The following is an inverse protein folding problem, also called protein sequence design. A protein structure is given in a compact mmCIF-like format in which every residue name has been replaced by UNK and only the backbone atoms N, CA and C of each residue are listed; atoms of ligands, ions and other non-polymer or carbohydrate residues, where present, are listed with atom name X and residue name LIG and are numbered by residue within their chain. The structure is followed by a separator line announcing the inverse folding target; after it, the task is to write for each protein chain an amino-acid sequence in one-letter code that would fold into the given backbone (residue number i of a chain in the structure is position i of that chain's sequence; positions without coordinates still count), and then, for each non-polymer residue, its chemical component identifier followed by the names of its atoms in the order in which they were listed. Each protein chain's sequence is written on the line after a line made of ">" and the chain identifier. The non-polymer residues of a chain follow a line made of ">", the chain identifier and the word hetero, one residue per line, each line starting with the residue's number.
data_IF_880380034250
#
_entry.id   IF_880380034250
#
_cell.length_a   1.000
_cell.length_b   1.000
_cell.length_c   1.000
_cell.angle_alpha   90.00
_cell.angle_beta   90.00
_cell.angle_gamma   90.00
#
_symmetry.space_group_name_H-M   'P 1'
#
loop_
_entity.id
_entity.type
_entity.pdbx_description
1 polymer ?
#
# COMPACT_ATOMS: atom_id res chain seq x y z
N UNK A 1 -14.11 -47.71 -4.48
CA UNK A 1 -14.51 -46.30 -4.12
C UNK A 1 -14.47 -45.65 -4.91
N UNK A 2 -13.50 -45.18 -6.28
CA UNK A 2 -13.88 -43.78 -6.92
C UNK A 2 -14.68 -44.07 -7.67
N UNK A 3 -15.08 -45.07 -8.40
CA UNK A 3 -16.28 -45.83 -9.20
C UNK A 3 -17.55 -45.75 -8.92
N UNK A 4 -18.05 -46.06 -7.42
CA UNK A 4 -19.09 -45.92 -6.66
C UNK A 4 -19.38 -44.39 -6.42
N UNK A 5 -18.43 -43.63 -5.99
CA UNK A 5 -18.70 -42.11 -6.26
C UNK A 5 -19.07 -41.62 -7.50
N UNK A 6 -18.35 -41.81 -8.44
CA UNK A 6 -18.81 -41.22 -9.94
C UNK A 6 -20.50 -41.58 -10.12
N UNK A 7 -20.83 -43.39 -9.81
CA UNK A 7 -21.75 -43.85 -10.31
C UNK A 7 -22.98 -43.15 -9.29
N UNK A 8 -22.89 -42.55 -8.36
CA UNK A 8 -23.65 -42.12 -7.00
C UNK A 8 -24.21 -40.39 -7.52
N UNK A 9 -22.88 -39.81 -7.98
CA UNK A 9 -23.05 -38.79 -8.72
C UNK A 9 -24.15 -38.26 -9.91
N UNK A 10 -23.97 -39.22 -10.08
CA UNK A 10 -24.64 -39.35 -12.02
C UNK A 10 -25.88 -39.82 -11.90
N UNK A 11 -26.46 -41.25 -10.63
CA UNK A 11 -27.60 -40.99 -10.18
C UNK A 11 -28.47 -40.21 -9.79
N UNK A 12 -27.93 -39.33 -8.72
CA UNK A 12 -28.50 -38.42 -7.66
C UNK A 12 -28.46 -36.96 -7.77
N UNK A 13 -28.84 -37.08 -9.54
CA UNK A 13 -28.84 -35.41 -10.06
C UNK A 13 -28.85 -34.22 -8.93
N UNK A 14 -30.55 -34.42 -8.15
CA UNK A 14 -30.80 -32.94 -8.16
C UNK A 14 -29.56 -32.74 -6.26
N UNK A 15 -29.47 -34.10 -6.16
CA UNK A 15 -28.95 -34.10 -4.53
C UNK A 15 -27.51 -33.31 -4.85
N UNK A 16 -26.92 -33.75 -6.23
CA UNK A 16 -25.53 -33.28 -6.82
C UNK A 16 -25.18 -31.73 -7.11
N UNK A 17 -26.50 -31.36 -7.92
CA UNK A 17 -26.80 -29.81 -8.41
C UNK A 17 -27.22 -28.96 -7.13
N UNK A 18 -27.73 -29.19 -5.79
CA UNK A 18 -27.52 -28.27 -4.60
C UNK A 18 -26.47 -28.59 -3.99
N UNK A 19 -25.78 -30.05 -3.78
CA UNK A 19 -24.25 -29.27 -3.32
C UNK A 19 -22.88 -28.57 -4.28
N UNK A 20 -23.47 -28.50 -5.30
CA UNK A 20 -22.84 -28.15 -6.50
C UNK A 20 -22.93 -26.73 -6.20
N UNK A 21 -24.19 -26.39 -6.45
CA UNK A 21 -24.47 -24.65 -6.37
C UNK A 21 -23.15 -24.38 -4.56
N UNK A 22 -24.03 -25.12 -3.77
CA UNK A 22 -23.44 -24.78 -2.14
C UNK A 22 -21.73 -24.42 -2.54
N UNK A 23 -21.12 -25.82 -2.80
CA UNK A 23 -19.45 -25.70 -2.77
C UNK A 23 -19.44 -24.17 -4.31
N UNK A 24 -19.66 -24.28 -5.11
CA UNK A 24 -19.66 -23.13 -6.21
C UNK A 24 -20.00 -21.83 -4.91
N UNK A 25 -20.61 -21.17 -4.32
CA UNK A 25 -21.36 -20.32 -3.58
C UNK A 25 -20.22 -19.91 -2.25
N UNK A 26 -19.70 -20.91 -1.63
CA UNK A 26 -18.80 -20.85 -0.83
C UNK A 26 -17.32 -20.55 -1.25
N UNK A 27 -17.32 -21.49 -2.11
CA UNK A 27 -15.73 -21.21 -2.89
C UNK A 27 -15.59 -19.80 -3.24
N UNK A 28 -16.87 -19.10 -4.56
CA UNK A 28 -16.75 -17.62 -5.02
C UNK A 28 -16.76 -16.56 -3.77
N UNK A 29 -17.15 -17.12 -2.14
CA UNK A 29 -16.98 -15.85 -1.60
C UNK A 29 -15.46 -16.39 -0.90
N UNK A 30 -15.24 -17.07 -0.42
CA UNK A 30 -13.68 -17.67 -0.10
C UNK A 30 -12.78 -16.84 -1.23
N UNK A 31 -12.69 -17.31 -2.78
CA UNK A 31 -11.99 -16.62 -3.55
C UNK A 31 -12.42 -15.33 -3.58
N UNK A 32 -13.47 -14.42 -3.42
CA UNK A 32 -13.33 -12.79 -3.44
C UNK A 32 -12.61 -12.10 -2.22
N UNK A 33 -12.94 -13.22 -1.14
CA UNK A 33 -12.66 -12.34 0.27
C UNK A 33 -11.18 -12.55 -0.04
N UNK A 34 -10.18 -13.71 -0.22
CA UNK A 34 -9.04 -13.65 -0.15
C UNK A 34 -8.33 -12.89 -1.52
N UNK A 35 -9.03 -12.36 -2.28
CA UNK A 35 -8.60 -11.67 -3.85
C UNK A 35 -8.22 -10.23 -3.27
N UNK A 36 -9.22 -9.49 -2.30
CA UNK A 36 -9.55 -8.57 -1.78
C UNK A 36 -8.28 -8.44 -0.41
N UNK A 37 -8.17 -9.48 0.22
CA UNK A 37 -7.14 -9.26 1.75
C UNK A 37 -5.51 -9.23 0.57
N UNK A 38 -5.52 -10.14 -0.08
CA UNK A 38 -4.07 -9.87 -1.38
C UNK A 38 -4.40 -8.35 -1.73
N UNK A 39 -5.09 -7.98 -2.76
CA UNK A 39 -5.16 -6.75 -3.36
C UNK A 39 -4.95 -5.35 -1.90
N UNK A 40 -5.31 -5.67 -1.14
CA UNK A 40 -5.12 -5.06 0.12
C UNK A 40 -3.64 -5.05 0.87
N UNK A 41 -2.80 -5.91 0.53
CA UNK A 41 -1.38 -6.37 0.91
C UNK A 41 -0.81 -5.55 0.30
N UNK A 42 -1.26 -5.75 -1.13
CA UNK A 42 -0.52 -5.10 -2.17
C UNK A 42 -0.68 -3.13 -2.10
N UNK A 43 -1.60 -3.42 -2.40
CA UNK A 43 -1.86 -1.94 -2.02
C UNK A 43 -1.13 -1.06 -0.37
N UNK A 44 -1.38 -1.70 0.96
CA UNK A 44 -0.53 -1.40 1.34
C UNK A 44 1.06 -1.13 1.86
N UNK A 45 1.57 -2.47 0.97
CA UNK A 45 2.44 -2.23 0.46
C UNK A 45 3.35 -1.07 -0.36
N UNK A 46 2.14 -0.76 -1.83
CA UNK A 46 2.74 0.23 -2.54
C UNK A 46 2.56 1.63 -1.86
N UNK A 47 1.49 1.85 -0.91
CA UNK A 47 1.39 2.71 -0.09
C UNK A 47 2.77 3.15 0.71
N UNK A 48 3.08 2.25 1.57
CA UNK A 48 4.15 2.17 2.41
C UNK A 48 4.99 2.66 1.28
N UNK A 49 5.62 1.92 0.22
CA UNK A 49 6.85 2.41 -0.93
C UNK A 49 6.43 4.01 -1.26
N UNK A 50 5.32 4.06 -1.34
CA UNK A 50 4.54 5.65 -2.40
C UNK A 50 4.85 6.50 -1.20
N UNK A 51 4.47 6.37 -0.09
CA UNK A 51 4.03 7.23 0.61
C UNK A 51 4.99 8.16 1.63
N UNK A 52 6.45 7.60 1.41
CA UNK A 52 7.52 8.32 1.94
C UNK A 52 7.45 7.90 3.49
N UNK A 53 6.74 7.03 4.13
CA UNK A 53 6.96 6.84 5.50
C UNK A 53 8.21 7.12 5.81
N UNK A 54 9.09 7.98 6.17
CA UNK A 54 10.26 8.60 7.01
C UNK A 54 9.72 8.75 8.28
N UNK A 55 11.15 8.66 9.06
CA UNK A 55 11.36 9.66 10.25
C UNK A 55 12.10 10.52 9.82
N UNK A 56 11.42 11.57 10.52
CA UNK A 56 12.32 13.11 10.04
C UNK A 56 12.95 13.73 11.21
N UNK A 57 13.94 14.48 11.11
CA UNK A 57 14.25 15.32 12.03
C UNK A 57 14.42 16.62 11.44
N UNK A 58 13.79 17.79 12.37
CA UNK A 58 13.91 18.92 12.15
C UNK A 58 14.19 19.64 13.20
N UNK A 59 14.45 20.73 12.99
CA UNK A 59 14.94 21.97 14.53
C UNK A 59 13.99 22.45 15.08
N UNK A 60 13.46 22.17 16.52
CA UNK A 60 12.43 23.20 16.54
C UNK A 60 12.26 24.71 16.40
N UNK A 61 13.40 25.51 16.52
CA UNK A 61 12.85 26.63 15.84
C UNK A 61 13.10 26.85 14.72
N UNK A 62 13.50 25.67 13.81
CA UNK A 62 12.71 25.99 12.19
C UNK A 62 14.54 26.49 11.28
N UNK A 63 15.08 26.54 12.18
CA UNK A 63 16.73 27.24 11.66
C UNK A 63 17.17 25.62 11.17
N UNK A 64 18.29 25.81 10.28
CA UNK A 64 19.38 24.53 9.80
C UNK A 64 19.95 24.47 10.78
N UNK A 65 20.50 23.23 10.78
CA UNK A 65 21.19 22.51 11.69
C UNK A 65 22.63 22.08 10.75
N UNK A 66 23.72 21.32 11.61
CA UNK A 66 24.70 20.25 10.94
C UNK A 66 24.22 19.06 10.49
N UNK A 67 24.52 18.31 9.79
CA UNK A 67 24.51 17.20 9.37
C UNK A 67 25.38 16.26 10.17
N UNK A 68 26.56 16.99 10.34
CA UNK A 68 27.31 15.46 10.92
C UNK A 68 26.76 15.44 12.86
N UNK A 69 26.18 16.26 13.29
CA UNK A 69 25.21 15.96 14.61
C UNK A 69 24.88 14.24 14.43
N UNK A 70 24.78 14.25 13.19
CA UNK A 70 23.68 12.89 12.93
C UNK A 70 24.58 12.18 12.13
N UNK A 71 25.58 11.80 12.22
CA UNK A 71 26.88 10.45 11.45
C UNK A 71 26.30 9.32 11.72
N UNK A 72 25.86 9.13 13.13
CA UNK A 72 25.38 8.11 13.88
C UNK A 72 24.08 7.53 13.22
N UNK A 73 23.22 7.77 12.88
CA UNK A 73 21.93 7.79 11.99
C UNK A 73 22.45 6.60 10.46
N UNK A 74 23.73 6.94 10.00
CA UNK A 74 24.31 6.12 9.08
C UNK A 74 24.47 4.45 9.68
N UNK A 75 24.66 3.97 10.21
CA UNK A 75 25.31 3.13 11.19
C UNK A 75 23.62 2.03 11.24
N UNK A 76 22.51 2.80 11.35
CA UNK A 76 21.48 1.79 11.33
C UNK A 76 21.09 1.16 9.92
N UNK A 77 21.41 0.03 10.21
CA UNK A 77 20.96 -1.55 9.18
C UNK A 77 19.70 -1.01 9.25
N UNK A 78 18.33 -0.66 9.66
CA UNK A 78 17.19 -0.64 9.45
C UNK A 78 16.50 0.34 8.41
N UNK A 79 17.57 1.63 8.11
CA UNK A 79 17.34 2.74 7.16
C UNK A 79 17.97 2.27 6.06
N UNK A 80 16.97 2.70 4.89
CA UNK A 80 17.84 2.04 3.53
C UNK A 80 18.07 3.52 2.77
N UNK A 81 17.58 4.28 3.00
CA UNK A 81 17.62 5.59 2.22
C UNK A 81 18.09 6.83 3.51
N UNK A 82 18.83 7.84 3.07
CA UNK A 82 18.65 9.30 4.13
C UNK A 82 18.40 10.43 2.88
N UNK A 83 17.66 11.26 2.70
CA UNK A 83 17.33 12.48 2.38
C UNK A 83 17.76 13.55 3.21
N UNK A 84 18.84 14.05 2.78
CA UNK A 84 18.96 15.68 3.46
C UNK A 84 18.20 16.64 2.88
N UNK A 85 17.09 17.35 3.27
CA UNK A 85 16.84 19.00 2.80
C UNK A 85 17.24 19.99 3.15
N UNK A 86 17.64 21.14 2.39
CA UNK A 86 17.89 22.72 2.43
C UNK A 86 17.11 23.25 1.86
N UNK A 87 16.15 24.29 2.98
CA UNK A 87 15.19 25.42 2.50
C UNK A 87 16.00 26.38 2.50
N UNK A 88 15.61 27.42 1.39
CA UNK A 88 16.41 28.51 1.39
C UNK A 88 15.37 29.46 0.11
N UNK A 89 16.12 30.88 -0.42
CA UNK A 89 15.65 31.69 -1.11
C UNK A 89 16.92 31.82 -1.90
N UNK A 90 16.06 31.94 -3.09
CA UNK A 90 17.76 32.35 -4.28
C UNK A 90 16.71 33.44 -5.18
N UNK A 91 17.87 34.20 -5.31
CA UNK A 91 17.72 35.23 -6.31
C UNK A 91 18.20 34.80 -7.98
N UNK A 92 17.13 35.14 -9.09
CA UNK A 92 17.54 35.09 -10.44
C UNK A 92 17.95 35.94 -10.75
N UNK A 93 18.93 36.13 -11.13
CA UNK A 93 19.56 36.77 -12.14
C UNK A 93 19.34 36.98 -13.80
N UNK A 94 19.35 36.31 -14.53
CA UNK A 94 18.99 36.29 -15.97
C UNK A 94 17.69 35.66 -16.48
N UNK A 95 16.93 35.70 -15.27
CA UNK A 95 15.02 34.95 -15.37
C UNK A 95 14.54 36.03 -14.41
N UNK A 96 13.06 36.27 -14.95
CA UNK A 96 12.05 36.08 -14.03
C UNK A 96 11.06 35.57 -13.37
N UNK A 97 10.66 35.75 -12.36
CA UNK A 97 9.09 35.05 -11.66
C UNK A 97 8.12 35.42 -11.82
N UNK A 98 7.53 34.07 -11.84
CA UNK A 98 6.02 34.23 -12.66
C UNK A 98 5.24 35.40 -11.70
N UNK A 99 4.69 36.01 -12.27
CA UNK A 99 3.63 37.34 -11.62
C UNK A 99 2.04 36.42 -11.13
N UNK A 100 1.80 36.02 -9.81
CA UNK A 100 1.13 35.92 -9.23
C UNK A 100 0.03 36.61 -9.00
N UNK A 101 -1.49 35.81 -8.31
CA UNK A 101 -2.19 36.87 -7.57
C UNK A 101 -1.93 36.83 -5.95
N UNK A 102 -0.90 37.82 -5.50
CA UNK A 102 -1.21 39.07 -4.45
C UNK A 102 -1.70 39.02 -3.59
N UNK A 103 -2.00 38.53 -2.52
CA UNK A 103 -3.09 38.77 -1.44
C UNK A 103 -2.71 40.07 -0.86
N UNK A 104 -1.41 40.01 -0.26
CA UNK A 104 -0.52 41.00 0.51
C UNK A 104 0.19 41.88 -0.20
N UNK A 105 0.26 42.73 -0.45
CA UNK A 105 1.14 44.02 -1.34
C UNK A 105 2.58 44.82 0.02
N UNK A 106 3.53 44.03 -0.18
CA UNK A 106 4.62 44.74 0.88
C UNK A 106 5.09 45.78 0.13
N UNK A 107 5.12 47.12 0.30
CA UNK A 107 6.21 48.03 -0.34
C UNK A 107 7.46 48.16 0.48
N UNK A 108 7.49 47.49 1.49
CA UNK A 108 8.53 47.43 2.72
C UNK A 108 10.23 46.61 2.12
N UNK A 109 9.38 45.82 1.16
CA UNK A 109 10.87 44.81 0.96
C UNK A 109 11.77 45.61 0.53
N UNK A 110 12.96 45.21 0.77
CA UNK A 110 14.30 45.99 0.01
C UNK A 110 13.68 44.97 -1.29
N UNK A 111 14.92 45.70 -2.50
CA UNK A 111 15.12 45.14 -3.98
C UNK A 111 16.34 43.74 -3.94
N UNK A 112 16.50 43.20 -2.88
CA UNK A 112 16.91 42.34 -2.74
C UNK A 112 15.89 41.29 -2.57
N UNK A 113 15.04 41.20 -1.86
CA UNK A 113 13.59 40.31 -2.06
C UNK A 113 12.99 40.20 -3.06
N UNK A 114 13.22 41.22 -4.36
CA UNK A 114 12.54 41.33 -5.56
C UNK A 114 12.76 40.48 -6.33
N UNK A 115 12.04 39.42 -7.31
CA UNK A 115 12.48 38.34 -8.32
C UNK A 115 13.38 37.42 -7.13
N UNK A 116 12.95 36.60 -6.65
CA UNK A 116 13.03 35.50 -5.41
C UNK A 116 12.37 34.29 -5.45
N UNK A 117 13.15 32.93 -5.94
CA UNK A 117 12.49 31.96 -5.70
C UNK A 117 12.38 31.36 -4.94
N UNK A 118 11.61 30.61 -3.93
CA UNK A 118 11.56 29.29 -3.09
C UNK A 118 13.22 28.30 -3.60
N UNK A 119 13.88 27.89 -3.00
CA UNK A 119 14.94 26.91 -3.13
C UNK A 119 14.81 25.81 -2.46
N UNK A 120 14.87 24.56 -2.62
CA UNK A 120 14.67 23.21 -2.37
C UNK A 120 15.76 22.66 -2.18
N UNK A 121 16.63 22.43 -1.55
CA UNK A 121 17.98 21.54 -1.85
C UNK A 121 17.31 20.66 -1.66
N UNK A 122 17.87 19.17 -2.20
CA UNK A 122 17.33 17.74 -1.99
C UNK A 122 18.09 16.67 -2.73
N UNK A 123 18.90 15.75 -2.32
CA UNK A 123 19.56 14.79 -3.08
C UNK A 123 18.55 14.04 -3.59
N UNK A 124 16.66 13.66 -3.37
CA UNK A 124 16.24 12.79 -4.42
C UNK A 124 14.79 13.65 -4.34
N UNK A 125 14.59 14.01 -5.38
CA UNK A 125 13.42 14.68 -5.68
C UNK A 125 12.05 14.18 -5.71
N UNK A 126 12.31 12.78 -6.23
CA UNK A 126 11.16 11.59 -6.02
C UNK A 126 10.56 11.13 -4.31
N UNK A 127 11.48 11.61 -4.04
CA UNK A 127 11.28 10.96 -2.06
C UNK A 127 10.53 12.61 -1.58
N UNK A 128 10.27 13.78 -2.11
CA UNK A 128 9.83 15.05 -1.67
C UNK A 128 8.30 15.20 -1.85
N UNK A 129 7.96 15.18 -0.86
CA UNK A 129 6.27 14.90 -0.28
C UNK A 129 5.34 15.94 -1.51
N UNK A 130 5.80 16.59 -1.81
CA UNK A 130 4.82 17.28 -3.17
C UNK A 130 5.07 16.63 -4.70
N UNK A 131 5.99 15.71 -4.61
CA UNK A 131 5.81 14.62 -5.87
C UNK A 131 5.41 13.34 -5.59
N UNK A 132 5.89 13.12 -4.12
CA UNK A 132 4.93 11.25 -4.36
C UNK A 132 3.80 11.49 -3.39
N UNK A 133 2.81 12.54 -3.05
CA UNK A 133 1.88 12.79 -2.98
C UNK A 133 1.02 13.37 -4.46
N UNK A 134 1.61 13.25 -5.39
CA UNK A 134 1.19 13.81 -7.22
C UNK A 134 0.60 15.42 -6.92
N UNK A 135 1.09 16.23 -5.91
CA UNK A 135 0.71 17.56 -5.92
C UNK A 135 1.56 18.12 -7.22
N UNK A 136 3.12 17.80 -7.51
CA UNK A 136 3.73 17.76 -8.42
C UNK A 136 4.33 16.74 -9.21
N UNK A 137 4.47 17.10 -10.60
CA UNK A 137 4.22 15.59 -11.30
C UNK A 137 5.25 16.37 -12.31
N UNK A 138 6.32 15.19 -12.82
CA UNK A 138 7.47 15.72 -13.66
C UNK A 138 6.88 15.21 -15.70
N UNK A 139 6.76 16.96 -15.81
CA UNK A 139 5.87 16.50 -16.84
C UNK A 139 6.91 16.38 -18.04
N UNK A 140 8.69 16.76 -17.86
CA UNK A 140 9.69 16.42 -18.88
C UNK A 140 10.76 16.49 -18.33
N UNK A 141 11.58 15.83 -18.91
CA UNK A 141 12.84 14.86 -18.19
C UNK A 141 12.85 14.01 -17.11
N UNK A 142 13.52 14.33 -15.95
CA UNK A 142 13.85 13.50 -14.96
C UNK A 142 13.82 14.36 -13.45
N UNK A 143 13.40 13.59 -12.21
CA UNK A 143 13.55 13.68 -10.96
C UNK A 143 14.92 13.79 -10.91
N UNK A 144 15.68 14.95 -10.03
CA UNK A 144 17.10 15.09 -9.00
C UNK A 144 17.42 13.65 -8.49
N UNK A 145 18.29 12.88 -8.34
CA UNK A 145 18.51 11.72 -8.18
C UNK A 145 20.07 11.99 -7.16
N UNK A 146 20.64 11.41 -6.47
CA UNK A 146 21.80 11.38 -5.34
C UNK A 146 23.41 11.77 -6.33
N UNK A 147 23.52 11.19 -7.58
CA UNK A 147 24.32 11.65 -8.44
C UNK A 147 24.34 12.66 -9.31
N UNK A 148 23.14 13.16 -8.78
CA UNK A 148 23.61 15.01 -10.19
C UNK A 148 23.80 15.90 -9.28
N UNK A 149 24.92 16.52 -10.34
CA UNK A 149 25.46 17.78 -9.62
C UNK A 149 25.22 18.51 -10.80
N UNK A 150 24.78 19.89 -10.19
CA UNK A 150 24.44 21.77 -10.89
C UNK A 150 23.42 21.35 -11.54
N UNK A 151 22.44 20.70 -11.20
CA UNK A 151 21.22 20.10 -11.67
C UNK A 151 19.73 20.83 -11.30
N UNK A 152 19.09 21.56 -11.94
CA UNK A 152 17.93 21.92 -11.17
C UNK A 152 16.42 21.40 -12.16
N UNK A 153 15.19 21.29 -11.17
CA UNK A 153 14.08 21.01 -11.82
C UNK A 153 13.17 22.61 -11.77
N UNK A 154 12.51 23.15 -12.38
CA UNK A 154 11.33 24.01 -12.45
C UNK A 154 10.60 23.83 -12.49
N UNK A 155 10.06 25.13 -12.72
CA UNK A 155 8.09 24.96 -12.80
C UNK A 155 7.62 24.85 -14.12
N UNK A 156 6.27 24.51 -14.90
CA UNK A 156 6.45 24.30 -16.20
C UNK A 156 5.91 26.01 -17.04
N UNK A 157 5.42 27.21 -15.55
CA UNK A 157 5.04 28.37 -15.83
C UNK A 157 6.18 29.40 -15.71
N UNK A 158 7.33 28.54 -14.64
CA UNK A 158 8.60 29.32 -15.10
C UNK A 158 9.21 29.25 -16.48
N UNK A 159 9.47 27.89 -16.65
CA UNK A 159 9.68 27.46 -18.19
C UNK A 159 9.57 28.57 -18.73
N UNK A 160 8.36 28.13 -19.43
CA UNK A 160 7.36 29.51 -20.64
C UNK A 160 7.78 30.40 -20.44
N UNK A 161 7.55 31.49 -19.12
CA UNK A 161 7.68 32.51 -19.08
C UNK A 161 8.93 32.86 -19.66
N UNK A 162 10.29 32.22 -19.42
CA UNK A 162 11.38 32.81 -19.33
C UNK A 162 11.87 31.97 -20.81
N UNK A 163 11.06 31.21 -21.64
CA UNK A 163 11.55 30.62 -22.54
C UNK A 163 12.76 29.74 -22.59
N UNK A 164 12.45 29.09 -21.54
CA UNK A 164 13.66 28.14 -21.06
C UNK A 164 12.97 26.31 -21.69
N UNK A 165 14.13 25.46 -21.85
CA UNK A 165 13.59 24.36 -22.14
C UNK A 165 14.96 23.26 -21.29
N UNK A 166 14.95 22.04 -21.68
CA UNK A 166 15.38 20.79 -20.68
C UNK A 166 16.79 20.96 -21.70
N UNK A 167 17.59 21.34 -20.18
CA UNK A 167 19.20 21.30 -20.94
C UNK A 167 19.85 22.89 -21.02
N UNK A 168 18.98 23.82 -20.50
CA UNK A 168 19.40 25.30 -20.68
C UNK A 168 19.87 25.24 -19.41
N UNK A 169 20.51 26.30 -18.82
CA UNK A 169 20.81 27.14 -17.35
C UNK A 169 20.11 28.35 -17.32
N UNK A 170 19.86 28.13 -15.49
CA UNK A 170 19.19 29.22 -14.88
C UNK A 170 20.44 29.78 -14.16
N UNK A 171 21.00 30.79 -14.01
CA UNK A 171 21.93 31.58 -12.91
C UNK A 171 20.74 31.92 -11.48
N UNK A 172 21.30 30.79 -10.67
CA UNK A 172 21.02 31.70 -8.95
C UNK A 172 21.86 32.06 -8.04
N UNK A 173 21.50 33.25 -7.57
CA UNK A 173 22.07 33.33 -6.36
C UNK A 173 21.37 33.00 -4.95
N UNK A 174 21.97 31.88 -4.16
CA UNK A 174 21.73 31.56 -3.22
C UNK A 174 21.54 33.15 -1.89
N UNK A 175 19.85 33.05 -1.35
CA UNK A 175 20.51 33.71 -0.09
C UNK A 175 20.89 33.03 1.42
N UNK A 176 21.54 33.68 1.86
CA UNK A 176 22.21 33.45 3.26
C UNK A 176 21.22 34.30 4.19
N UNK A 177 20.50 33.58 4.86
CA UNK A 177 19.59 35.18 5.79
C UNK A 177 20.64 35.23 6.34
N UNK A 178 21.41 34.43 7.38
CA UNK A 178 22.49 34.78 8.51
C UNK A 178 23.49 35.75 8.47
N UNK A 179 24.24 35.51 6.97
CA UNK A 179 25.12 36.20 6.66
C UNK A 179 25.03 36.94 5.61
N UNK A 180 24.89 38.45 5.97
CA UNK A 180 25.04 39.56 4.90
C UNK A 180 26.06 39.47 4.16
N UNK A 181 26.98 38.56 3.65
CA UNK A 181 27.59 38.13 2.68
C UNK A 181 26.83 38.21 1.13
N UNK A 182 27.24 38.74 0.25
CA UNK A 182 26.89 38.10 -1.62
C UNK A 182 27.64 36.62 -1.66
N UNK A 183 26.64 35.57 -1.78
CA UNK A 183 26.78 34.56 -2.14
C UNK A 183 27.38 34.84 -3.69
N UNK A 184 28.12 33.90 -4.34
CA UNK A 184 28.22 33.85 -5.60
C UNK A 184 27.51 33.05 -6.99
N UNK A 185 26.96 33.78 -7.31
CA UNK A 185 26.04 33.90 -8.16
C UNK A 185 26.84 31.67 -8.95
N UNK A 186 25.52 30.72 -9.38
CA UNK A 186 25.68 29.14 -9.77
C UNK A 186 24.91 29.27 -10.84
N UNK A 187 25.24 28.79 -12.34
CA UNK A 187 24.15 27.68 -12.62
C UNK A 187 24.21 26.77 -13.11
N UNK A 188 22.92 26.71 -12.50
CA UNK A 188 22.54 25.05 -12.69
C UNK A 188 21.82 24.97 -13.95
N UNK A 189 22.12 23.39 -14.33
CA UNK A 189 21.32 22.94 -15.41
C UNK A 189 20.21 22.60 -15.02
N UNK A 190 18.81 22.83 -16.19
CA UNK A 190 17.82 22.05 -16.26
C UNK A 190 17.48 20.83 -16.49
N UNK A 191 17.33 20.11 -16.14
CA UNK A 191 17.19 18.42 -16.01
C UNK A 191 15.16 17.80 -15.95
N UNK A 192 14.33 18.95 -15.40
CA UNK A 192 13.39 18.52 -15.19
C UNK A 192 12.75 19.58 -14.94
N UNK A 193 11.16 19.61 -15.91
CA UNK A 193 10.18 20.37 -15.72
C UNK A 193 8.98 19.69 -15.12
N UNK A 194 8.78 20.35 -14.01
CA UNK A 194 7.02 19.90 -13.73
C UNK A 194 6.28 20.78 -13.80
N UNK A 195 4.81 20.48 -13.19
CA UNK A 195 3.74 20.83 -13.08
C UNK A 195 2.79 20.48 -11.76
N UNK A 196 1.92 21.54 -11.51
CA UNK A 196 1.15 21.00 -10.15
C UNK A 196 1.35 22.54 -9.40
N UNK A 197 0.17 22.17 -8.40
CA UNK A 197 0.00 23.63 -7.29
C UNK A 197 -0.31 23.26 -5.52
N UNK A 198 1.02 23.42 -5.27
CA UNK A 198 0.64 23.62 -3.49
C UNK A 198 -0.34 24.59 -2.73
N UNK A 199 -0.89 24.10 -1.73
CA UNK A 199 -1.57 25.30 -1.05
C UNK A 199 -0.27 26.48 -0.91
N UNK A 200 -0.45 27.61 -0.90
CA UNK A 200 0.01 28.66 -1.16
C UNK A 200 -0.38 29.53 -0.09
N UNK A 201 0.76 30.13 0.67
CA UNK A 201 0.60 31.47 1.62
C UNK A 201 0.77 32.23 1.21
N UNK A 202 0.94 33.45 2.01
CA UNK A 202 0.82 34.83 0.87
C UNK A 202 1.61 35.83 1.45
N UNK A 203 2.54 35.48 1.65
CA UNK A 203 3.26 36.62 2.97
C UNK A 203 4.13 37.58 2.19
N UNK A 204 3.43 38.29 0.65
CA UNK A 204 4.36 38.98 -0.21
C UNK A 204 5.18 38.70 -0.94
N UNK A 205 5.80 37.61 -0.85
CA UNK A 205 6.97 37.15 -1.45
C UNK A 205 6.88 36.43 -3.11
N UNK A 206 6.91 36.69 -4.21
CA UNK A 206 7.29 35.89 -5.23
C UNK A 206 7.62 34.37 -5.32
N UNK A 207 8.76 34.26 -4.09
CA UNK A 207 8.49 32.67 -3.41
C UNK A 207 7.44 31.62 -2.87
N UNK A 208 6.18 32.53 -2.40
CA UNK A 208 5.24 31.87 -2.42
C UNK A 208 4.35 31.41 -3.27
N UNK A 209 4.56 31.83 -4.33
CA UNK A 209 3.99 30.63 -5.80
C UNK A 209 4.72 29.46 -5.94
N UNK A 210 3.84 28.70 -6.48
CA UNK A 210 4.40 27.39 -7.11
C UNK A 210 4.89 27.25 -7.78
N UNK A 211 4.77 28.33 -9.17
CA UNK A 211 5.49 28.46 -10.00
C UNK A 211 7.22 28.67 -10.01
N UNK A 212 6.77 29.49 -9.06
CA UNK A 212 7.99 30.19 -8.27
C UNK A 212 9.21 29.30 -7.32
N UNK A 213 8.88 28.32 -7.30
CA UNK A 213 9.33 27.17 -6.73
C UNK A 213 10.59 26.23 -7.29
N UNK A 214 11.76 26.02 -7.10
CA UNK A 214 12.93 25.79 -7.53
C UNK A 214 13.24 24.04 -6.54
N UNK A 215 13.72 23.21 -7.38
CA UNK A 215 14.52 22.07 -6.34
C UNK A 215 15.54 22.14 -7.60
N UNK A 216 16.88 22.08 -6.70
CA UNK A 216 18.25 22.07 -6.94
C UNK A 216 18.93 20.64 -5.70
N UNK A 217 19.84 20.39 -6.73
CA UNK A 217 20.78 18.69 -5.90
C UNK A 217 21.66 19.75 -4.44
N UNK A 218 21.54 18.99 -3.63
CA UNK A 218 21.42 19.24 -2.39
C UNK A 218 23.29 19.29 -2.53
N UNK A 219 23.88 18.49 -3.10
CA UNK A 219 25.05 18.49 -3.25
C UNK A 219 25.95 20.09 -3.45
N UNK A 220 25.55 20.29 -4.70
CA UNK A 220 25.74 21.88 -5.19
C UNK A 220 25.26 23.22 -4.60
N UNK A 221 24.43 22.65 -3.50
CA UNK A 221 24.42 23.59 -2.59
C UNK A 221 24.94 24.10 -1.52
N UNK A 222 25.47 23.13 -0.93
CA UNK A 222 26.14 23.32 -0.26
C UNK A 222 27.71 23.71 -0.78
N UNK A 223 28.82 23.28 -1.32
CA UNK A 223 29.11 23.95 -2.01
C UNK A 223 29.53 25.59 -2.51
N UNK A 224 27.91 25.94 -3.15
CA UNK A 224 27.79 27.15 -2.90
C UNK A 224 27.60 28.05 -1.88
N UNK A 225 27.15 27.37 -0.39
CA UNK A 225 26.80 27.71 0.84
C UNK A 225 28.53 27.94 1.21
N UNK A 226 29.36 27.52 0.53
CA UNK A 226 30.65 27.28 1.63
C UNK A 226 30.99 26.44 2.10
N UNK A 227 30.26 25.18 2.32
CA UNK A 227 29.78 24.44 3.47
C UNK A 227 31.14 23.30 2.95
N UNK A 228 31.95 22.86 4.03
CA UNK A 228 32.79 21.57 3.46
C UNK A 228 32.05 19.94 4.03
N UNK A 229 32.12 19.09 3.71
CA UNK A 229 31.69 18.03 4.32
C UNK A 229 31.16 17.86 5.35
N UNK A 230 32.64 18.44 6.56
CA UNK A 230 32.19 18.26 8.18
C UNK A 230 30.98 19.69 8.48
N UNK A 231 30.54 20.20 7.98
CA UNK A 231 29.95 21.79 7.77
C UNK A 231 28.40 21.54 7.13
N UNK A 232 28.08 20.26 6.38
CA UNK A 232 26.97 20.33 5.63
C UNK A 232 25.66 21.11 6.41
N UNK A 233 24.59 21.69 6.03
CA UNK A 233 23.06 22.14 6.83
C UNK A 233 22.21 21.41 5.81
N UNK A 234 21.29 21.00 6.53
CA UNK A 234 20.01 20.61 6.58
C UNK A 234 18.97 21.48 7.53
N UNK A 235 18.07 21.81 6.74
CA UNK A 235 16.40 21.98 7.72
C UNK A 235 15.62 20.78 8.17
N UNK A 236 15.61 20.26 7.01
CA UNK A 236 15.54 18.29 7.52
C UNK A 236 15.93 17.24 7.23
N UNK A 237 16.35 15.86 8.00
CA UNK A 237 16.81 15.17 7.68
C UNK A 237 15.67 13.91 7.31
N UNK A 238 15.50 13.17 6.33
CA UNK A 238 14.48 12.44 6.20
C UNK A 238 14.93 10.60 6.24
N UNK A 239 14.29 9.97 6.85
CA UNK A 239 15.31 8.33 6.79
C UNK A 239 13.93 7.67 6.53
N UNK A 240 14.00 6.76 5.44
CA UNK A 240 13.33 6.01 4.52
C UNK A 240 13.76 4.32 5.17
N UNK A 241 12.77 3.87 5.57
CA UNK A 241 12.73 2.03 5.75
C UNK A 241 11.97 1.62 4.68
N UNK A 242 12.17 0.00 4.78
CA UNK A 242 11.83 -0.94 4.09
C UNK A 242 10.28 -1.06 4.40
N UNK A 243 9.85 -1.26 5.41
CA UNK A 243 8.16 -1.56 6.40
C UNK A 243 8.38 -0.76 7.25
N UNK A 244 7.36 -0.44 8.14
CA UNK A 244 6.17 0.11 8.86
C UNK A 244 7.25 -0.59 10.14
N UNK A 245 7.29 -2.01 10.69
CA UNK A 245 8.35 -2.54 11.61
C UNK A 245 9.83 -1.67 11.68
N UNK A 246 10.34 -1.88 10.13
CA UNK A 246 11.84 -1.34 10.19
C UNK A 246 11.68 0.43 10.52
N UNK A 247 10.75 0.86 10.67
CA UNK A 247 10.70 2.31 11.09
C UNK A 247 10.66 2.75 12.23
N UNK A 248 9.58 1.43 12.95
CA UNK A 248 9.71 1.99 14.09
C UNK A 248 10.41 1.34 15.16
N UNK A 249 11.54 -0.10 14.45
CA UNK A 249 12.48 -0.03 15.12
C UNK A 249 13.64 1.14 15.25
N UNK A 250 13.62 1.37 14.19
CA UNK A 250 14.78 2.28 13.50
C UNK A 250 14.62 3.86 14.55
N UNK A 251 13.43 4.31 14.79
CA UNK A 251 12.25 5.33 15.45
C UNK A 251 12.74 4.61 16.68
N UNK A 252 12.80 3.80 17.62
CA UNK A 252 13.34 3.25 19.15
C UNK A 252 14.94 3.50 19.01
N UNK A 253 15.48 2.91 17.81
CA UNK A 253 17.40 3.24 18.15
C UNK A 253 17.50 4.54 17.84
N UNK A 254 16.74 5.28 17.21
CA UNK A 254 17.32 7.13 17.52
C UNK A 254 17.17 7.66 18.60
N UNK A 255 16.03 6.71 19.41
CA UNK A 255 15.57 7.61 20.17
C UNK A 255 16.52 7.43 21.97
N UNK A 256 17.34 5.81 21.53
CA UNK A 256 18.30 5.89 21.90
C UNK A 256 19.98 6.49 21.75
N UNK A 257 20.23 7.28 20.27
CA UNK A 257 21.13 7.76 20.09
C UNK A 257 20.74 9.48 21.06
N UNK A 258 21.35 9.85 21.96
CA UNK A 258 21.62 10.39 22.68
C UNK A 258 21.33 11.91 21.75
N UNK A 259 20.77 11.92 21.51
CA UNK A 259 20.35 13.01 20.19
C UNK A 259 19.40 14.34 20.89
N UNK A 260 19.88 15.45 21.36
CA UNK A 260 19.25 16.76 22.17
C UNK A 260 17.77 16.94 21.74
N UNK A 261 16.72 15.90 22.49
CA UNK A 261 15.48 16.37 22.28
C UNK A 261 15.27 17.78 22.30
N UNK A 262 15.46 18.20 23.26
CA UNK A 262 15.23 20.29 23.51
C UNK A 262 15.39 20.95 22.35
N UNK A 263 16.22 20.42 21.54
CA UNK A 263 16.66 20.88 20.63
C UNK A 263 15.73 20.72 18.99
N UNK A 264 15.55 19.47 19.18
CA UNK A 264 15.42 18.87 17.86
C UNK A 264 13.74 17.87 18.11
N UNK A 265 13.13 18.07 16.50
CA UNK A 265 12.07 17.02 16.73
C UNK A 265 12.57 15.47 16.11
N UNK A 266 12.04 14.58 16.45
CA UNK A 266 12.08 13.60 16.25
C UNK A 266 10.76 12.97 15.89
N UNK A 267 10.09 12.85 14.45
CA UNK A 267 8.62 12.62 14.54
C UNK A 267 8.82 11.49 12.89
N UNK A 268 7.57 10.34 13.43
CA UNK A 268 7.43 9.93 11.91
C UNK A 268 6.50 10.83 10.85
N UNK A 269 6.72 10.80 9.86
CA UNK A 269 6.49 11.48 9.08
C UNK A 269 5.37 10.77 8.21
N UNK A 270 4.08 10.41 8.79
CA UNK A 270 3.45 9.50 8.32
C UNK A 270 2.19 9.99 8.15
N UNK A 271 1.62 11.21 9.03
CA UNK A 271 -0.01 11.92 9.14
C UNK A 271 -0.89 12.09 7.59
N UNK A 272 0.23 12.18 6.57
CA UNK A 272 -0.57 12.49 5.84
C UNK A 272 -1.31 11.09 4.70
N UNK A 273 -0.98 9.98 5.23
CA UNK A 273 -1.21 8.29 5.00
C UNK A 273 -1.36 7.64 5.64
N UNK A 274 -1.28 8.00 7.16
CA UNK A 274 -1.50 7.46 8.38
C UNK A 274 -2.98 6.60 8.47
N UNK A 275 -3.99 7.85 7.51
CA UNK A 275 -5.73 7.54 7.49
C UNK A 275 -5.71 6.94 6.01
N UNK A 276 -4.61 6.74 5.58
CA UNK A 276 -5.37 5.93 4.27
C UNK A 276 -4.49 4.50 4.64
N UNK A 277 -3.77 4.23 5.09
CA UNK A 277 -3.33 2.95 5.45
C UNK A 277 -4.33 2.54 6.35
N UNK A 278 -4.41 3.46 7.80
CA UNK A 278 -5.80 2.89 8.46
C UNK A 278 -7.22 2.82 7.82
N UNK A 279 -7.27 2.95 7.11
CA UNK A 279 -8.34 2.54 5.63
C UNK A 279 -8.37 1.43 5.18
N UNK A 280 -7.15 0.86 4.98
CA UNK A 280 -6.63 -0.08 4.60
C UNK A 280 -6.56 -1.23 5.51
N UNK A 281 -6.56 -1.10 6.61
CA UNK A 281 -6.19 -2.14 7.80
C UNK A 281 -6.99 -2.49 8.21
N UNK A 282 -8.39 -1.40 7.91
CA UNK A 282 -9.70 -1.51 8.37
C UNK A 282 -10.29 -2.61 7.25
N UNK A 283 -9.95 -2.01 6.33
CA UNK A 283 -10.70 -3.32 5.18
C UNK A 283 -10.27 -4.44 5.34
N UNK A 284 -8.72 -5.04 5.39
CA UNK A 284 -8.12 -6.40 5.69
C UNK A 284 -8.75 -7.00 6.85
N UNK A 285 -9.39 -6.14 7.77
CA UNK A 285 -10.00 -6.79 9.34
C UNK A 285 -11.15 -6.97 9.33
N UNK A 286 -12.15 -6.48 8.46
CA UNK A 286 -13.65 -6.67 7.93
C UNK A 286 -13.70 -7.52 6.71
N UNK A 287 -12.83 -7.83 6.31
CA UNK A 287 -12.62 -9.33 4.99
C UNK A 287 -11.66 -10.20 5.98
N UNK A 288 -10.80 -10.19 6.67
CA UNK A 288 -10.84 -11.42 7.56
C UNK A 288 -11.53 -12.08 8.55
N UNK A 289 -12.63 -11.27 9.11
CA UNK A 289 -14.06 -11.51 9.66
C UNK A 289 -14.97 -12.34 8.91
N UNK A 290 -15.02 -11.34 7.47
CA UNK A 290 -15.90 -12.25 6.38
C UNK A 290 -15.17 -13.68 6.23
N UNK A 291 -14.18 -13.45 6.02
CA UNK A 291 -13.54 -15.27 5.40
C UNK A 291 -13.51 -16.25 6.69
N UNK A 292 -13.51 -15.87 8.01
CA UNK A 292 -13.54 -16.49 9.46
C UNK A 292 -15.22 -17.48 9.47
N UNK A 293 -16.54 -15.92 9.03
CA UNK A 293 -17.46 -16.24 9.10
C UNK A 293 -18.30 -17.01 8.21
N UNK A 294 -17.01 -17.06 7.06
CA UNK A 294 -17.59 -17.85 5.49
C UNK A 294 -17.20 -19.38 5.95
N UNK A 295 -16.30 -19.38 6.15
CA UNK A 295 -15.41 -20.83 6.96
C UNK A 295 -16.25 -21.26 7.71
N UNK A 296 -16.73 -20.73 8.65
CA UNK A 296 -17.57 -21.56 9.84
C UNK A 296 -18.55 -21.57 9.34
N UNK A 297 -19.67 -20.96 8.33
CA UNK A 297 -20.99 -20.71 7.93
C UNK A 297 -21.34 -21.84 7.08
N UNK A 298 -19.99 -22.29 6.07
CA UNK A 298 -19.95 -23.43 4.98
C UNK A 298 -19.51 -24.72 5.45
N UNK A 299 -18.99 -24.61 6.73
CA UNK A 299 -18.63 -25.84 7.44
C UNK A 299 -20.29 -26.22 8.41
N UNK A 300 -20.80 -25.26 8.97
CA UNK A 300 -22.42 -25.70 9.52
C UNK A 300 -23.34 -25.85 8.41
N UNK A 301 -23.79 -25.39 7.57
CA UNK A 301 -24.05 -25.37 6.38
C UNK A 301 -24.23 -27.15 5.29
N UNK A 302 -22.91 -27.30 5.36
CA UNK A 302 -22.18 -28.68 4.44
C UNK A 302 -22.35 -29.51 5.77
N UNK A 303 -22.40 -29.16 6.51
CA UNK A 303 -22.84 -30.59 7.88
C UNK A 303 -24.07 -31.07 8.16
N UNK A 304 -24.90 -30.00 7.75
CA UNK A 304 -26.39 -30.16 7.71
C UNK A 304 -27.23 -30.77 6.73
N UNK A 305 -26.42 -30.39 5.33
CA UNK A 305 -26.96 -30.79 4.18
C UNK A 305 -26.78 -32.88 4.07
N UNK A 306 -25.15 -32.69 4.88
CA UNK A 306 -24.76 -33.89 4.68
C UNK A 306 -24.97 -35.16 6.13
N UNK A 307 -25.60 -34.70 7.27
CA UNK A 307 -26.22 -35.05 8.35
C UNK A 307 -27.88 -35.65 7.71
N UNK A 308 -28.24 -34.65 6.59
CA UNK A 308 -29.47 -35.50 6.32
C UNK A 308 -29.49 -36.51 5.00
N UNK A 309 -28.46 -36.06 4.32
CA UNK A 309 -28.19 -37.23 3.22
C UNK A 309 -27.87 -38.56 3.85
N UNK A 310 -26.90 -38.51 4.95
CA UNK A 310 -26.55 -39.70 5.99
C UNK A 310 -27.93 -40.23 5.93
N UNK A 311 -28.50 -39.61 6.43
CA UNK A 311 -30.00 -40.01 7.19
C UNK A 311 -31.23 -40.95 5.88
N UNK A 312 -30.66 -40.66 4.46
CA UNK A 312 -31.32 -41.30 3.57
C UNK A 312 -30.41 -42.19 3.11
N UNK A 313 -29.03 -42.56 3.55
CA UNK A 313 -28.03 -43.67 3.14
C UNK A 313 -27.58 -44.32 4.18
N UNK A 314 -28.80 -44.30 5.29
CA UNK A 314 -28.52 -45.10 6.27
C UNK A 314 -28.28 -46.91 6.30
N UNK A 315 -29.79 -47.34 5.33
CA UNK A 315 -29.35 -48.46 4.63
C UNK A 315 -28.35 -49.27 3.80
N UNK A 316 -27.78 -48.33 2.98
CA UNK A 316 -26.59 -48.83 2.68
C UNK A 316 -25.45 -48.79 3.76
N UNK A 317 -25.52 -47.90 4.11
CA UNK A 317 -24.04 -47.75 5.31
C UNK A 317 -24.64 -48.91 5.73
N UNK A 318 -25.47 -49.61 6.19
CA UNK A 318 -25.67 -50.25 7.07
C UNK A 318 -25.40 -51.95 6.29
N UNK A 319 -25.39 -52.21 5.25
CA UNK A 319 -25.18 -52.98 4.40
C UNK A 319 -23.77 -52.76 4.26
N UNK A 320 -22.68 -51.97 4.24
CA UNK A 320 -21.53 -51.73 4.21
C UNK A 320 -20.83 -52.24 5.33
N UNK A 321 -21.31 -52.00 6.63
CA UNK A 321 -20.97 -52.14 7.93
C UNK A 321 -21.11 -53.51 8.39
N UNK A 322 -22.03 -54.07 7.56
CA UNK A 322 -22.24 -55.74 7.58
C UNK A 322 -21.45 -56.40 7.14
N UNK A 323 -21.17 -56.07 5.47
CA UNK A 323 -20.28 -57.06 4.96
C UNK A 323 -18.70 -56.48 5.46
N UNK A 324 -18.30 -55.74 6.38
CA UNK A 324 -17.03 -55.45 7.05
C UNK A 324 -16.47 -54.75 6.80
N UNK A 325 -17.41 -53.51 5.86
CA UNK A 325 -16.51 -52.54 5.61
C UNK A 325 -16.23 -51.30 6.36
N UNK A 326 -14.90 -51.33 7.13
CA UNK A 326 -14.70 -50.10 7.69
C UNK A 326 -14.71 -48.67 7.92
N UNK A 327 -15.61 -47.98 9.07
CA UNK A 327 -16.20 -46.25 8.97
C UNK A 327 -15.80 -45.74 8.61
N UNK A 328 -14.24 -45.91 8.41
CA UNK A 328 -13.15 -44.92 7.58
C UNK A 328 -13.22 -45.20 6.30
N UNK A 329 -13.26 -46.40 6.15
CA UNK A 329 -13.71 -46.36 4.10
C UNK A 329 -15.31 -45.58 3.75
N UNK A 330 -15.96 -45.78 4.91
CA UNK A 330 -17.50 -45.01 4.44
C UNK A 330 -16.81 -43.65 4.16
N UNK A 331 -16.45 -42.95 5.53
CA UNK A 331 -15.96 -41.44 5.57
C UNK A 331 -15.57 -41.14 4.41
N UNK A 332 -14.47 -41.82 4.56
CA UNK A 332 -13.49 -41.59 2.73
C UNK A 332 -14.00 -41.71 1.11
N UNK A 333 -15.17 -42.53 1.78
CA UNK A 333 -16.02 -42.64 -0.02
C UNK A 333 -17.08 -40.90 -0.29
N UNK A 334 -17.60 -40.59 1.00
CA UNK A 334 -18.00 -39.39 0.86
C UNK A 334 -17.26 -38.31 1.20
N UNK A 335 -16.15 -37.90 1.34
CA UNK A 335 -14.83 -37.12 1.00
C UNK A 335 -14.71 -36.85 0.14
N UNK A 336 -14.36 -38.19 -1.33
CA UNK A 336 -14.23 -38.67 -2.51
C UNK A 336 -15.95 -37.78 -3.43
N UNK A 337 -16.88 -38.23 -2.79
CA UNK A 337 -17.79 -37.58 -3.71
C UNK A 337 -18.15 -36.43 -3.67
N UNK A 338 -17.79 -36.00 -2.25
CA UNK A 338 -17.45 -34.22 -2.65
C UNK A 338 -16.84 -33.69 -2.69
N UNK A 339 -15.28 -33.83 -2.90
CA UNK A 339 -14.58 -33.51 -3.87
C UNK A 339 -14.41 -33.63 -5.48
N UNK A 340 -15.06 -34.59 -5.60
CA UNK A 340 -15.78 -35.00 -7.28
C UNK A 340 -16.14 -33.60 -7.65
N UNK A 341 -17.15 -33.31 -6.42
CA UNK A 341 -18.68 -32.44 -6.95
C UNK A 341 -17.88 -30.84 -6.58
N UNK A 342 -16.86 -31.07 -6.23
CA UNK A 342 -16.13 -29.51 -6.05
C UNK A 342 -15.23 -29.31 -7.24
N UNK A 343 -14.73 -30.41 -8.07
CA UNK A 343 -14.01 -29.89 -8.99
C UNK A 343 -14.88 -29.09 -10.23
N UNK A 344 -16.06 -28.91 -10.69
CA UNK A 344 -16.77 -28.58 -11.75
C UNK A 344 -16.74 -26.86 -10.75
N UNK A 345 -17.20 -26.94 -9.61
CA UNK A 345 -17.63 -25.98 -9.24
C UNK A 345 -16.33 -24.83 -9.04
N UNK A 346 -15.24 -24.96 -9.02
CA UNK A 346 -14.05 -24.18 -9.45
C UNK A 346 -14.46 -23.29 -10.32
N UNK A 347 -14.64 -24.02 -11.63
CA UNK A 347 -14.58 -22.84 -13.06
C UNK A 347 -15.63 -22.39 -12.74
N UNK A 348 -16.98 -22.39 -12.32
CA UNK A 348 -18.39 -21.74 -11.54
C UNK A 348 -17.60 -20.62 -10.57
N UNK A 349 -17.20 -20.73 -9.82
CA UNK A 349 -16.85 -19.83 -8.38
C UNK A 349 -16.03 -19.11 -9.12
N UNK A 350 -15.19 -19.16 -10.30
CA UNK A 350 -14.52 -18.23 -11.21
C UNK A 350 -15.52 -16.70 -11.59
N UNK A 351 -16.07 -17.50 -12.29
CA UNK A 351 -17.79 -16.37 -12.75
C UNK A 351 -17.85 -15.47 -11.36
N UNK A 352 -18.81 -15.94 -10.93
CA UNK A 352 -19.71 -16.30 -9.38
C UNK A 352 -18.77 -14.74 -8.61
N UNK A 353 -17.38 -15.41 -8.04
CA UNK A 353 -16.60 -14.29 -7.67
C UNK A 353 -16.18 -13.67 -8.50
N UNK A 354 -15.70 -13.50 -9.24
CA UNK A 354 -15.52 -11.56 -10.11
C UNK A 354 -16.78 -10.56 -9.70
N UNK A 355 -17.86 -11.90 -9.85
CA UNK A 355 -18.97 -10.71 -9.80
C UNK A 355 -18.92 -10.18 -8.27
N UNK A 356 -18.94 -11.25 -7.30
CA UNK A 356 -18.88 -10.90 -6.26
C UNK A 356 -17.92 -10.46 -5.40
N UNK A 357 -16.76 -10.27 -6.36
CA UNK A 357 -15.59 -9.41 -6.06
C UNK A 357 -15.91 -7.84 -5.95
N UNK A 358 -16.57 -8.00 -7.85
CA UNK A 358 -17.23 -5.79 -7.90
C UNK A 358 -18.25 -5.74 -7.18
N UNK A 359 -19.16 -6.28 -6.31
CA UNK A 359 -20.06 -5.98 -5.58
C UNK A 359 -19.61 -5.76 -4.30
N UNK A 360 -18.47 -6.36 -3.50
CA UNK A 360 -18.05 -6.27 -1.75
C UNK A 360 -16.92 -5.51 -2.15
N UNK A 361 -16.13 -5.17 -2.85
CA UNK A 361 -15.38 -3.55 -3.70
C UNK A 361 -16.41 -2.61 -3.59
N UNK A 362 -16.94 -2.39 -4.22
CA UNK A 362 -18.31 -1.59 -4.09
C UNK A 362 -18.75 -1.31 -3.40
N UNK A 363 -18.97 -1.88 -2.58
CA UNK A 363 -19.31 -1.55 -0.89
C UNK A 363 -18.92 -1.11 -0.15
N UNK A 364 -17.53 -1.53 -0.03
CA UNK A 364 -16.46 -0.86 0.72
C UNK A 364 -16.27 0.40 0.70
N UNK A 365 -16.04 0.65 -1.13
CA UNK A 365 -15.80 2.32 -1.40
C UNK A 365 -16.91 3.06 -1.11
N UNK A 366 -18.31 3.06 -1.34
CA UNK A 366 -18.97 3.90 -1.34
C UNK A 366 -19.55 4.21 0.15
N UNK A 367 -18.64 4.22 0.92
CA UNK A 367 -18.52 4.80 2.41
C UNK A 367 -17.77 6.12 2.27
N UNK A 368 -18.68 7.43 1.67
CA UNK A 368 -17.97 8.47 2.19
C UNK A 368 -16.82 9.45 2.19
N UNK A 369 -15.88 8.11 2.98
CA UNK A 369 -14.75 8.74 3.41
C UNK A 369 -13.41 7.95 3.08
N UNK A 370 -13.76 6.89 1.95
CA UNK A 370 -12.39 6.52 1.42
C UNK A 370 -11.74 6.87 0.07
N UNK A 371 -10.71 7.10 0.55
CA UNK A 371 -9.24 7.61 -0.34
C UNK A 371 -9.16 6.57 -1.00
N UNK A 372 -9.75 5.35 -1.10
CA UNK A 372 -9.48 4.63 -1.95
C UNK A 372 -10.07 3.98 -3.61
N UNK A 373 -9.86 4.28 -4.24
CA UNK A 373 -10.33 3.96 -5.42
C UNK A 373 -10.86 2.38 -5.70
N UNK A 374 -12.05 2.17 -5.45
CA UNK A 374 -12.69 0.59 -6.00
C UNK A 374 -12.11 -0.26 -7.02
N UNK A 375 -11.44 0.44 -7.92
CA UNK A 375 -11.05 -0.24 -8.71
C UNK A 375 -9.34 -0.64 -8.68
N UNK A 376 -8.41 0.04 -7.53
CA UNK A 376 -7.27 -0.73 -6.86
C UNK A 376 -7.65 -1.82 -6.03
N UNK A 377 -8.94 -1.95 -5.44
CA UNK A 377 -8.89 -3.64 -4.58
C UNK A 377 -9.15 -4.65 -6.01
N UNK A 378 -9.24 -4.05 -7.42
CA UNK A 378 -9.57 -5.31 -8.02
C UNK A 378 -7.95 -5.52 -9.05
N UNK A 379 -7.31 -6.54 -8.61
CA UNK A 379 -5.78 -6.93 -9.21
C UNK A 379 -6.56 -7.59 -10.66
N UNK A 380 -6.09 -7.16 -11.53
CA UNK A 380 -6.45 -8.19 -12.92
C UNK A 380 -5.07 -9.27 -13.42
N UNK A 381 -4.73 -9.04 -12.46
CA UNK A 381 -3.71 -10.27 -12.76
C UNK A 381 -3.52 -11.50 -13.07
N UNK A 382 -3.80 -12.09 -13.99
CA UNK A 382 -4.39 -13.45 -13.97
C UNK A 382 -3.25 -14.55 -12.87
N UNK A 383 -2.16 -14.18 -13.07
CA UNK A 383 -1.28 -15.28 -11.86
C UNK A 383 -1.75 -15.47 -10.65
N UNK A 384 -2.08 -13.98 -10.22
CA UNK A 384 -2.31 -13.68 -8.95
C UNK A 384 -4.07 -14.36 -8.11
N UNK A 385 -5.08 -14.48 -9.84
CA UNK A 385 -6.36 -14.91 -9.51
C UNK A 385 -6.17 -16.54 -9.39
N UNK A 386 -4.80 -17.30 -10.26
CA UNK A 386 -4.66 -18.98 -10.38
C UNK A 386 -4.56 -18.60 -8.85
N UNK A 387 -3.05 -18.27 -8.23
CA UNK A 387 -2.83 -18.69 -6.62
C UNK A 387 -3.89 -18.66 -5.81
N UNK A 388 -4.77 -17.67 -5.76
CA UNK A 388 -5.89 -17.27 -5.27
C UNK A 388 -7.04 -18.16 -5.07
N UNK A 389 -7.09 -18.53 -6.25
CA UNK A 389 -8.34 -19.79 -6.40
C UNK A 389 -7.49 -21.08 -5.75
N UNK A 390 -6.50 -21.23 -6.05
CA UNK A 390 -5.78 -22.21 -5.17
C UNK A 390 -5.48 -22.46 -4.11
N UNK A 391 -5.64 -21.53 -3.42
CA UNK A 391 -5.33 -21.51 -1.77
C UNK A 391 -7.48 -21.51 -1.40
N UNK A 392 -7.99 -20.52 -2.04
CA UNK A 392 -9.41 -20.72 -1.79
C UNK A 392 -10.02 -22.22 -1.36
N UNK A 393 -9.60 -23.07 -2.56
CA UNK A 393 -9.94 -24.48 -3.03
C UNK A 393 -9.18 -25.33 -2.04
N UNK A 394 -7.87 -24.90 -1.39
CA UNK A 394 -7.18 -25.73 -0.33
C UNK A 394 -7.92 -25.53 0.92
N UNK A 395 -8.60 -24.37 1.15
CA UNK A 395 -9.84 -23.92 2.29
C UNK A 395 -11.02 -24.50 2.04
N UNK A 396 -11.45 -24.87 0.71
CA UNK A 396 -12.35 -25.53 0.48
C UNK A 396 -12.69 -26.88 1.28
N UNK A 397 -11.27 -27.61 0.51
CA UNK A 397 -10.91 -29.20 0.96
C UNK A 397 -11.30 -29.46 1.98
N UNK A 398 -10.63 -28.76 2.95
CA UNK A 398 -10.34 -28.30 4.63
C UNK A 398 -11.63 -28.36 5.42
N UNK A 399 -12.67 -27.60 4.76
CA UNK A 399 -14.12 -27.52 5.12
C UNK A 399 -14.80 -28.47 4.92
N UNK A 400 -14.97 -29.03 3.65
CA UNK A 400 -15.55 -30.41 3.20
C UNK A 400 -14.84 -31.70 4.10
N UNK A 401 -13.51 -31.77 4.74
CA UNK A 401 -13.37 -33.01 5.34
C UNK A 401 -13.88 -32.73 6.70
N UNK A 402 -13.80 -31.31 7.14
CA UNK A 402 -14.26 -30.97 8.57
C UNK A 402 -15.66 -31.65 8.44
N UNK A 403 -16.48 -31.13 7.78
CA UNK A 403 -17.58 -30.93 7.46
C UNK A 403 -18.37 -32.78 7.57
N UNK A 404 -17.49 -33.07 6.56
CA UNK A 404 -17.81 -34.84 6.38
C UNK A 404 -17.26 -35.76 7.83
N UNK A 405 -16.57 -35.05 8.50
CA UNK A 405 -16.14 -35.78 9.60
C UNK A 405 -17.21 -36.08 10.72
N UNK A 406 -17.22 -34.39 11.11
CA UNK A 406 -18.75 -34.55 11.50
C UNK A 406 -19.87 -34.79 11.34
N UNK A 407 -20.49 -34.17 10.55
CA UNK A 407 -21.94 -35.54 10.19
C UNK A 407 -21.39 -36.81 10.01
N UNK A 408 -20.76 -37.27 10.02
CA UNK A 408 -20.39 -38.68 9.89
C UNK A 408 -19.88 -39.57 10.98
N UNK A 409 -19.74 -38.52 12.12
CA UNK A 409 -19.71 -38.88 13.43
C UNK A 409 -20.66 -38.95 14.21
N UNK A 410 -21.77 -37.99 13.87
CA UNK A 410 -23.37 -37.99 14.44
C UNK A 410 -23.91 -39.17 14.16
N UNK A 411 -23.16 -39.79 12.94
CA UNK A 411 -24.36 -41.35 12.10
C UNK A 411 -23.36 -42.18 12.72
N UNK A 412 -22.33 -42.62 12.46
CA UNK A 412 -21.60 -43.32 13.11
C UNK A 412 -21.22 -43.89 14.41
N UNK A 413 -21.69 -43.10 15.36
CA UNK A 413 -21.17 -43.44 16.36
C UNK A 413 -22.51 -44.30 17.06
N UNK A 414 -23.79 -44.99 16.55
CA UNK A 414 -24.89 -45.51 16.75
C UNK A 414 -24.15 -46.70 16.38
N UNK A 415 -24.58 -48.30 17.11
CA UNK A 415 -23.74 -49.84 17.10
C UNK A 415 -24.75 -50.01 15.65
N UNK A 416 -24.02 -50.91 14.78
CA UNK A 416 -24.82 -51.48 13.35
C UNK A 416 -26.05 -51.73 13.39
N UNK A 417 -26.51 -52.70 14.84
CA UNK A 417 -27.78 -52.89 15.13
C UNK A 417 -29.32 -52.37 15.16
N UNK A 418 -28.27 -51.35 16.17
CA UNK A 418 -29.38 -49.63 16.33
C UNK A 418 -30.00 -48.95 14.91
N UNK A 419 -28.57 -48.57 13.87
CA UNK A 419 -28.47 -48.46 12.44
C UNK A 419 -29.87 -49.67 11.88
N UNK A 420 -29.90 -50.68 11.96
CA UNK A 420 -30.66 -51.33 11.23
C UNK A 420 -32.03 -52.17 12.35
N UNK A 421 -32.36 -52.06 13.33
CA UNK A 421 -33.70 -51.86 14.26
C UNK A 421 -34.64 -50.73 14.23
N UNK A 422 -34.05 -49.95 13.68
CA UNK A 422 -34.61 -48.70 13.59
C UNK A 422 -35.75 -48.80 11.79
N UNK A 423 -35.22 -49.92 11.72
CA UNK A 423 -35.91 -49.90 9.71
C UNK A 423 -36.99 -51.16 9.78
N UNK A 424 -37.00 -51.64 11.23
CA UNK A 424 -38.34 -52.82 11.30
C UNK A 424 -39.64 -52.00 11.36
#
# INVERSE_FOLDING_TARGET
>A
MIKNAIAYITRKRNRTLIIFIILTIVLSCLYSCLTIMKSSDEIEKALYESSNSSISITRKDGNYFNVNEFKDIEKLKEIEEIIMQYDGLAKLKDAKVVSGEQRINREDLSDEFKNVVSLEAINNTKRNILFSSGVFTIKEGKNIGENDKDSIIVHEEFAKQNNLKLGDEVDLELLDIEKSGKIKSHKFKIIGIFSGKKHETYTGLSSDFSENMVFVDYSTSQEILNKSENNKIANKILMYSGSAESTDLALNKLKELKIDESKYFIEKDSNAFEESLESVSGIKHIIKIMTYSIMLGGMVVLSLILILWLRERIYEIGIFLSIGTSKIHIIMQFIFELIFISIPSIISSLFLGNVLLKVIAGGIVNSEDSMISGGSLINDSFMLNITTLGQSYLILISIIVLSVVFASSLILIKKPKEILSKIS
#
